data_IF_565227189917
#
_entry.id   IF_565227189917
#
_cell.length_a   1.000
_cell.length_b   1.000
_cell.length_c   1.000
_cell.angle_alpha   90.00
_cell.angle_beta   90.00
_cell.angle_gamma   90.00
#
_symmetry.space_group_name_H-M   'P 1'
#
loop_
_entity.id
_entity.type
_entity.pdbx_description
1 polymer ?
#
# COMPACT_ATOMS: atom_id res chain seq x y z
N UNK A 1 12.96 -6.54 -1.72
CA UNK A 1 11.67 -6.99 -1.45
C UNK A 1 12.22 -8.77 -1.43
N UNK A 2 11.71 -9.22 -0.14
CA UNK A 2 12.48 -10.56 0.20
C UNK A 2 11.77 -11.90 -0.19
N UNK A 3 12.09 -12.31 -1.43
CA UNK A 3 11.84 -14.04 -1.46
C UNK A 3 12.42 -14.73 -1.18
N UNK A 4 11.97 -15.75 0.17
CA UNK A 4 12.29 -16.68 1.02
C UNK A 4 12.25 -18.00 0.28
N UNK A 5 11.75 -18.10 -0.75
CA UNK A 5 11.65 -20.01 -1.71
C UNK A 5 11.39 -19.82 -2.76
N UNK A 6 12.32 -20.79 -3.67
CA UNK A 6 11.88 -20.63 -5.23
C UNK A 6 10.94 -22.04 -5.57
N UNK A 7 9.33 -21.63 -5.57
CA UNK A 7 8.56 -22.97 -5.42
C UNK A 7 7.76 -22.66 -6.83
N UNK A 8 7.12 -23.34 -7.81
CA UNK A 8 5.97 -23.21 -8.39
C UNK A 8 4.65 -23.53 -8.05
N UNK A 9 4.52 -23.02 -7.24
CA UNK A 9 3.40 -22.82 -7.68
C UNK A 9 2.54 -22.36 -8.47
N UNK A 10 1.05 -23.15 -8.75
CA UNK A 10 0.48 -22.79 -8.98
C UNK A 10 -1.07 -21.59 -8.85
N UNK A 11 -1.09 -21.72 -7.48
CA UNK A 11 -1.70 -20.66 -6.54
C UNK A 11 -1.28 -19.73 -5.42
N UNK A 12 -1.44 -18.87 -5.17
CA UNK A 12 -0.92 -17.96 -4.09
C UNK A 12 -1.81 -17.35 -2.84
N UNK A 13 -1.61 -17.55 -1.53
CA UNK A 13 -2.53 -16.71 -0.38
C UNK A 13 -1.62 -15.31 -0.22
N UNK A 14 -2.72 -14.53 -0.82
CA UNK A 14 -2.73 -13.01 -0.29
C UNK A 14 -3.13 -13.47 1.48
N UNK A 15 -2.41 -12.87 2.38
CA UNK A 15 -2.35 -12.49 3.58
C UNK A 15 -2.69 -11.36 4.38
N UNK A 16 -3.34 -10.78 4.99
CA UNK A 16 -3.34 -9.10 5.24
C UNK A 16 -3.50 -9.16 7.19
N UNK A 17 -2.96 -9.45 7.62
CA UNK A 17 -2.75 -9.27 8.90
C UNK A 17 -3.28 -8.04 9.73
N UNK A 18 -4.08 -7.54 9.48
CA UNK A 18 -4.94 -6.14 10.05
C UNK A 18 -4.88 -6.38 11.54
N UNK A 19 -5.17 -4.61 11.90
CA UNK A 19 -5.31 -4.49 13.25
C UNK A 19 -6.76 -4.80 13.58
N UNK A 20 -8.04 -5.13 13.24
CA UNK A 20 -9.40 -5.85 13.33
C UNK A 20 -9.52 -7.17 13.07
N UNK A 21 -8.90 -7.76 11.97
CA UNK A 21 -9.28 -9.12 11.15
C UNK A 21 -8.30 -9.45 10.41
N UNK A 22 -7.99 -10.48 10.10
CA UNK A 22 -6.98 -11.46 8.91
C UNK A 22 -8.08 -11.74 7.79
N UNK A 23 -7.37 -10.94 6.67
CA UNK A 23 -8.02 -11.41 5.26
C UNK A 23 -7.23 -12.17 4.57
N UNK A 24 -8.01 -13.07 4.01
CA UNK A 24 -7.10 -14.20 2.73
C UNK A 24 -7.97 -14.25 1.56
N UNK A 25 -6.85 -14.17 0.27
CA UNK A 25 -7.85 -14.60 -0.61
C UNK A 25 -6.31 -15.92 -1.36
N UNK A 26 -6.87 -16.34 -1.99
CA UNK A 26 -6.06 -17.02 -2.96
C UNK A 26 -6.32 -17.00 -4.70
N UNK A 27 -5.06 -16.80 -5.08
CA UNK A 27 -5.47 -16.59 -6.66
C UNK A 27 -4.50 -17.46 -7.09
N UNK A 28 -4.87 -17.96 -8.11
CA UNK A 28 -4.25 -18.53 -9.22
C UNK A 28 -3.91 -17.93 -10.63
N UNK A 29 -2.99 -18.56 -11.42
CA UNK A 29 -2.31 -17.87 -12.64
C UNK A 29 -3.09 -19.00 -13.68
N UNK A 30 -4.07 -18.44 -14.78
CA UNK A 30 -4.66 -18.65 -15.75
C UNK A 30 -4.35 -18.43 -16.86
N UNK A 31 -3.46 -18.46 -17.82
CA UNK A 31 -2.43 -17.84 -19.05
C UNK A 31 -2.36 -16.48 -18.61
N UNK A 32 -1.54 -16.13 -17.26
CA UNK A 32 -0.94 -14.97 -16.97
C UNK A 32 -2.03 -14.24 -16.51
N UNK A 33 -3.29 -14.64 -16.06
CA UNK A 33 -4.26 -13.67 -15.73
C UNK A 33 -4.95 -14.26 -14.23
N UNK A 34 -4.94 -13.28 -12.95
CA UNK A 34 -5.32 -14.01 -11.90
C UNK A 34 -6.95 -13.99 -12.07
N UNK A 35 -7.27 -15.99 -11.15
CA UNK A 35 -8.64 -16.28 -10.99
C UNK A 35 -8.51 -16.53 -9.42
N UNK A 36 -9.70 -16.02 -9.20
CA UNK A 36 -10.52 -16.21 -7.75
C UNK A 36 -10.22 -17.62 -7.25
N UNK A 37 -9.98 -18.14 -6.64
CA UNK A 37 -10.23 -19.67 -6.14
C UNK A 37 -10.76 -19.36 -4.61
N UNK A 38 -10.83 -18.73 -3.41
CA UNK A 38 -11.33 -18.32 -2.57
C UNK A 38 -10.61 -17.32 -1.67
N UNK A 39 -11.73 -16.71 -0.77
CA UNK A 39 -11.13 -15.74 -0.24
C UNK A 39 -12.44 -15.94 1.32
N UNK A 40 -11.41 -14.98 2.09
CA UNK A 40 -12.35 -14.94 3.52
C UNK A 40 -11.97 -13.72 4.83
N UNK A 41 -12.43 -13.76 5.83
CA UNK A 41 -12.04 -13.02 6.79
C UNK A 41 -12.24 -13.45 7.91
N UNK A 42 -11.30 -12.80 9.23
CA UNK A 42 -11.86 -13.26 10.45
C UNK A 42 -11.68 -12.28 11.67
N UNK A 43 -12.44 -12.08 12.10
CA UNK A 43 -12.27 -10.93 13.05
C UNK A 43 -10.88 -11.44 14.05
N UNK A 44 -10.03 -10.42 14.91
CA UNK A 44 -9.08 -10.58 15.76
C UNK A 44 -9.55 -9.59 16.95
N UNK A 45 -8.99 -10.02 18.15
CA UNK A 45 -8.48 -8.80 18.68
C UNK A 45 -7.54 -7.80 18.46
N UNK A 46 -7.50 -6.40 18.35
CA UNK A 46 -6.59 -5.47 18.31
C UNK A 46 -5.85 -5.76 19.25
N UNK A 47 -5.85 -5.67 20.39
CA UNK A 47 -4.74 -5.77 21.46
C UNK A 47 -3.72 -6.83 20.50
N UNK A 48 -3.86 -8.01 20.33
CA UNK A 48 -3.55 -9.27 20.08
C UNK A 48 -2.72 -9.00 18.73
N UNK A 49 -3.67 -8.10 17.67
CA UNK A 49 -2.55 -7.42 16.68
C UNK A 49 -1.26 -6.91 16.68
N UNK A 50 -1.75 -5.51 17.98
CA UNK A 50 -0.86 -4.62 18.12
C UNK A 50 -0.24 -4.95 19.66
N UNK A 51 0.51 -6.15 20.03
CA UNK A 51 0.83 -6.28 21.18
C UNK A 51 2.36 -5.88 21.03
N UNK A 52 3.11 -5.47 21.49
CA UNK A 52 3.93 -4.49 21.50
C UNK A 52 5.09 -5.03 20.91
N UNK A 53 5.33 -4.36 19.82
CA UNK A 53 6.55 -4.79 18.53
C UNK A 53 7.78 -5.07 19.19
N UNK A 54 8.12 -4.41 20.57
CA UNK A 54 9.58 -4.69 21.44
C UNK A 54 9.30 -6.03 22.37
N UNK A 55 8.40 -6.49 22.52
CA UNK A 55 8.20 -7.78 23.13
C UNK A 55 7.21 -8.91 21.87
N UNK A 56 8.29 -9.78 21.98
CA UNK A 56 7.54 -10.87 20.63
C UNK A 56 7.02 -11.84 22.00
N UNK A 57 5.56 -11.51 22.03
CA UNK A 57 4.83 -12.23 23.14
C UNK A 57 4.47 -13.43 22.06
N UNK A 58 4.53 -14.67 22.55
CA UNK A 58 4.68 -16.14 21.63
C UNK A 58 2.97 -15.94 21.77
N UNK A 59 2.58 -16.12 22.68
CA UNK A 59 1.02 -16.65 22.81
C UNK A 59 0.20 -15.86 21.90
N UNK A 60 0.43 -14.07 21.53
CA UNK A 60 0.06 -13.92 20.28
C UNK A 60 0.21 -14.50 19.05
N UNK A 61 1.34 -14.65 18.88
CA UNK A 61 1.76 -15.09 17.66
C UNK A 61 0.77 -16.28 17.36
N UNK A 62 0.58 -17.27 18.46
CA UNK A 62 0.10 -18.37 18.60
C UNK A 62 -1.53 -18.44 18.27
N UNK A 63 -2.09 -16.91 18.45
CA UNK A 63 -3.55 -16.79 18.60
C UNK A 63 -3.87 -16.28 17.08
N UNK A 64 -2.83 -15.35 16.36
CA UNK A 64 -2.47 -15.09 15.23
C UNK A 64 -3.03 -16.19 14.08
N UNK A 65 -1.39 -17.32 14.45
CA UNK A 65 -1.16 -18.48 13.53
C UNK A 65 -2.96 -19.38 13.67
N UNK A 66 -3.47 -19.61 14.88
CA UNK A 66 -4.65 -20.73 14.87
C UNK A 66 -6.03 -19.56 14.34
N UNK A 67 -5.95 -18.25 14.61
CA UNK A 67 -6.66 -17.56 13.61
C UNK A 67 -6.27 -17.95 11.95
N UNK A 68 -5.42 -17.84 11.00
CA UNK A 68 -5.37 -17.91 9.76
C UNK A 68 -5.33 -19.79 9.87
N UNK A 69 -4.87 -20.45 10.33
CA UNK A 69 -5.33 -22.04 10.13
C UNK A 69 -6.77 -22.44 10.16
N UNK A 70 -7.42 -21.99 10.72
CA UNK A 70 -9.14 -21.44 10.85
C UNK A 70 -9.62 -21.13 10.02
N UNK A 71 -9.27 -19.68 9.62
CA UNK A 71 -9.41 -19.14 7.91
C UNK A 71 -9.20 -20.07 6.96
N UNK A 72 -8.13 -20.74 6.85
CA UNK A 72 -7.37 -21.73 5.80
C UNK A 72 -8.51 -22.98 5.83
N UNK A 73 -9.11 -23.46 6.73
CA UNK A 73 -9.87 -24.35 7.26
C UNK A 73 -11.06 -24.46 6.29
N UNK A 74 -11.94 -23.03 7.11
CA UNK A 74 -13.28 -22.57 6.50
C UNK A 74 -13.61 -22.09 5.35
N UNK A 75 -12.42 -21.45 4.20
CA UNK A 75 -12.13 -21.15 3.05
C UNK A 75 -11.91 -21.96 2.16
N UNK A 76 -11.44 -23.53 2.60
CA UNK A 76 -10.44 -24.51 1.73
C UNK A 76 -9.34 -24.26 1.15
N UNK A 77 -8.81 -23.09 1.60
CA UNK A 77 -8.15 -22.68 0.33
C UNK A 77 -6.76 -24.02 0.66
N UNK A 78 -6.19 -24.20 -0.66
CA UNK A 78 -5.96 -25.08 -1.25
C UNK A 78 -4.17 -24.91 -1.01
N UNK A 79 -3.57 -23.72 -1.76
CA UNK A 79 -2.31 -23.34 -1.90
C UNK A 79 -1.96 -23.44 -0.54
N UNK A 80 -0.45 -23.67 0.26
CA UNK A 80 0.47 -23.33 1.80
C UNK A 80 1.69 -22.23 1.01
N UNK A 81 1.38 -21.65 -0.09
CA UNK A 81 2.69 -20.65 -0.37
C UNK A 81 1.60 -19.19 -0.19
N UNK A 82 2.74 -18.26 1.15
CA UNK A 82 1.50 -17.05 1.26
C UNK A 82 2.70 -16.01 1.41
N UNK A 83 1.92 -14.93 0.48
CA UNK A 83 2.41 -13.26 0.69
C UNK A 83 1.80 -13.15 1.50
N UNK A 84 2.98 -11.96 2.44
CA UNK A 84 1.65 -11.20 3.35
C UNK A 84 2.45 -9.54 3.51
N UNK A 85 2.02 -8.53 4.05
CA UNK A 85 2.02 -7.31 4.22
C UNK A 85 2.28 -7.10 5.60
N UNK A 86 3.44 -5.75 5.58
CA UNK A 86 4.14 -5.23 6.71
C UNK A 86 2.95 -4.01 6.69
N UNK A 87 2.38 -3.59 8.07
CA UNK A 87 2.12 -2.17 8.16
C UNK A 87 2.74 -0.88 7.22
N UNK A 88 1.85 -0.05 7.03
CA UNK A 88 2.63 0.97 6.51
C UNK A 88 3.30 2.09 7.43
N UNK A 89 2.79 2.18 8.89
CA UNK A 89 3.14 2.82 10.11
C UNK A 89 4.36 1.96 10.26
N UNK A 90 4.61 0.65 10.43
CA UNK A 90 5.52 0.13 11.01
C UNK A 90 6.88 0.09 10.21
N UNK A 91 6.73 0.50 8.61
CA UNK A 91 8.18 0.55 7.45
C UNK A 91 7.84 2.01 7.30
N UNK A 92 9.03 1.96 7.29
CA UNK A 92 10.10 3.61 6.94
C UNK A 92 9.91 3.15 5.54
N UNK A 93 9.48 4.27 4.24
CA UNK A 93 9.56 4.08 2.62
C UNK A 93 10.32 5.65 2.64
N UNK A 94 11.10 5.43 1.75
CA UNK A 94 12.10 6.92 1.51
C UNK A 94 12.47 6.83 -0.46
N UNK A 95 12.32 7.39 -1.04
CA UNK A 95 12.86 8.01 -2.30
C UNK A 95 14.15 8.58 -1.92
N UNK A 96 15.41 7.68 -2.61
CA UNK A 96 16.40 8.42 -2.47
C UNK A 96 16.93 8.80 -3.94
N UNK A 97 17.85 9.59 -3.91
CA UNK A 97 18.80 9.84 -4.96
C UNK A 97 20.05 9.20 -4.88
N UNK A 98 20.71 8.20 -5.77
CA UNK A 98 21.91 7.79 -6.28
C UNK A 98 22.80 8.57 -7.58
N UNK A 99 24.22 8.44 -7.51
CA UNK A 99 24.57 8.52 -8.75
C UNK A 99 24.63 7.56 -9.57
N UNK A 100 24.42 7.40 -11.19
CA UNK A 100 24.64 6.56 -11.86
C UNK A 100 26.07 5.34 -11.35
N UNK A 101 25.25 4.20 -10.67
CA UNK A 101 26.64 3.37 -10.10
C UNK A 101 26.02 1.83 -10.89
N UNK A 102 27.34 1.37 -10.65
CA UNK A 102 26.86 0.11 -11.39
C UNK A 102 25.92 -1.09 -10.16
N UNK A 103 25.59 -2.19 -10.54
CA UNK A 103 24.31 -2.99 -9.49
C UNK A 103 25.30 -3.21 -8.20
N UNK A 104 26.46 -3.48 -8.32
CA UNK A 104 27.37 -4.17 -7.34
C UNK A 104 26.90 -2.81 -6.29
N UNK A 105 27.56 -1.72 -6.68
CA UNK A 105 27.76 -0.43 -5.44
C UNK A 105 26.76 -0.20 -4.89
N UNK A 106 25.66 -0.18 -5.95
CA UNK A 106 24.17 0.59 -5.58
C UNK A 106 24.03 -0.30 -4.06
N UNK A 107 23.88 -1.79 -3.83
CA UNK A 107 23.89 -1.94 -2.71
C UNK A 107 24.52 -1.31 -1.24
N UNK A 108 25.84 -1.16 -1.18
CA UNK A 108 26.49 -0.59 -0.54
C UNK A 108 26.51 0.84 -0.79
N UNK A 109 25.84 1.57 -1.70
CA UNK A 109 25.51 3.06 -1.57
C UNK A 109 24.39 3.15 -1.06
N UNK A 110 23.07 2.56 -1.33
CA UNK A 110 21.89 2.26 -0.39
C UNK A 110 22.48 2.00 0.77
N UNK A 111 22.78 1.09 1.47
CA UNK A 111 22.86 0.87 2.96
C UNK A 111 23.71 2.23 3.64
N UNK A 112 24.87 3.04 2.61
CA UNK A 112 25.09 4.12 3.62
C UNK A 112 24.22 5.38 3.31
N UNK A 113 23.30 5.67 2.54
CA UNK A 113 22.29 6.52 2.37
C UNK A 113 21.37 5.94 3.60
N UNK A 114 20.98 5.09 3.63
CA UNK A 114 19.70 4.22 4.67
C UNK A 114 20.29 4.93 5.92
N UNK A 115 21.51 5.00 6.37
CA UNK A 115 22.05 5.36 7.49
C UNK A 115 21.44 6.87 7.86
N UNK A 116 21.50 7.90 6.85
CA UNK A 116 20.53 9.12 7.22
C UNK A 116 19.16 9.10 7.42
N UNK A 117 18.67 8.46 6.91
CA UNK A 117 17.33 8.45 6.37
C UNK A 117 16.50 7.84 7.36
N UNK A 118 17.21 6.52 7.67
CA UNK A 118 16.25 5.02 8.72
C UNK A 118 16.51 5.71 10.18
N UNK A 119 15.11 6.12 10.80
CA UNK A 119 15.23 6.54 12.02
C UNK A 119 15.63 5.50 13.16
N UNK A 120 16.22 4.36 12.70
CA UNK A 120 16.86 3.72 13.56
C UNK A 120 18.22 3.03 13.60
N UNK A 121 18.93 1.50 14.26
CA UNK A 121 20.00 1.25 13.93
C UNK A 121 19.99 0.32 12.41
N UNK A 122 21.10 0.28 11.66
CA UNK A 122 20.81 -0.46 10.49
C UNK A 122 21.18 -1.85 11.04
N UNK A 123 21.70 -2.33 11.85
CA UNK A 123 21.54 -3.51 12.37
C UNK A 123 20.28 -4.11 12.57
N UNK A 124 19.37 -3.05 13.46
CA UNK A 124 18.25 -3.28 13.63
C UNK A 124 16.88 -3.51 12.27
N UNK A 125 17.23 -3.64 11.39
CA UNK A 125 16.27 -3.09 10.09
C UNK A 125 17.09 -4.01 9.00
N UNK A 126 15.58 -4.57 7.99
CA UNK A 126 16.05 -5.33 6.92
C UNK A 126 15.70 -4.38 6.18
N UNK A 127 16.57 -3.82 5.06
CA UNK A 127 16.68 -3.41 3.90
C UNK A 127 16.29 -3.97 2.71
N UNK A 128 15.36 -3.04 2.13
CA UNK A 128 14.77 -3.52 0.38
C UNK A 128 15.23 -2.33 -0.50
N UNK A 129 15.32 -2.56 -1.82
CA UNK A 129 15.14 -1.44 -2.39
C UNK A 129 14.90 -1.84 -3.84
N UNK A 130 14.18 -0.50 -4.71
CA UNK A 130 13.85 -0.69 -6.03
C UNK A 130 14.43 0.48 -6.76
N UNK A 131 15.36 -0.01 -7.84
CA UNK A 131 15.70 1.18 -8.55
C UNK A 131 14.49 1.08 -9.79
N UNK A 132 13.78 2.97 -9.83
CA UNK A 132 13.02 3.20 -10.45
C UNK A 132 13.23 3.80 -11.89
N UNK A 133 14.30 3.89 -12.36
CA UNK A 133 14.48 4.74 -13.70
C UNK A 133 15.66 3.77 -14.63
N UNK A 134 15.15 2.39 -14.37
CA UNK A 134 16.22 1.65 -15.21
C UNK A 134 15.72 1.64 -16.64
N UNK A 135 14.55 2.03 -17.00
CA UNK A 135 13.94 1.54 -18.41
C UNK A 135 14.33 2.85 -19.33
N UNK A 136 14.84 3.90 -19.09
CA UNK A 136 15.12 5.25 -20.00
C UNK A 136 16.73 4.88 -20.46
N UNK A 137 16.72 4.28 -19.58
CA UNK A 137 18.26 3.79 -20.14
C UNK A 137 18.73 2.64 -20.99
N UNK A 138 17.88 1.75 -20.94
CA UNK A 138 17.66 0.66 -22.29
C UNK A 138 17.13 1.16 -23.66
N UNK A 139 16.00 2.46 -23.61
CA UNK A 139 15.21 2.81 -24.78
C UNK A 139 16.44 3.79 -25.47
N UNK A 140 17.04 4.69 -24.35
CA UNK A 140 18.41 5.16 -24.87
C UNK A 140 19.25 4.48 -25.82
N UNK A 141 19.96 2.96 -25.13
CA UNK A 141 20.80 2.53 -25.71
C UNK A 141 20.61 1.74 -27.28
N UNK A 142 19.19 1.13 -27.54
CA UNK A 142 18.49 0.95 -28.61
C UNK A 142 18.61 2.44 -29.59
N UNK A 143 18.03 3.70 -28.75
CA UNK A 143 18.09 4.50 -29.81
C UNK A 143 19.72 4.86 -30.22
N UNK A 144 20.22 4.75 -29.23
CA UNK A 144 21.73 5.30 -29.38
C UNK A 144 22.81 3.79 -30.34
N UNK A 145 22.38 2.47 -30.52
CA UNK A 145 22.60 1.92 -31.14
C UNK A 145 22.25 2.35 -32.72
N UNK A 146 21.11 2.32 -33.17
CA UNK A 146 20.31 2.52 -34.30
C UNK A 146 21.19 3.43 -34.90
N UNK A 147 21.57 4.95 -34.41
CA UNK A 147 22.04 5.89 -34.82
C UNK A 147 23.70 5.68 -35.83
N UNK A 148 24.39 4.66 -34.69
CA UNK A 148 25.38 4.17 -35.24
C UNK A 148 25.99 3.50 -36.66
N UNK A 149 25.12 3.19 -36.85
CA UNK A 149 24.26 2.24 -38.14
C UNK A 149 24.50 3.23 -39.19
N UNK A 150 24.84 4.59 -39.58
CA UNK A 150 24.37 5.70 -40.63
C UNK A 150 25.74 5.81 -40.52
N UNK A 151 26.30 5.99 -42.18
CA UNK A 151 27.14 6.15 -42.79
C UNK A 151 27.71 7.63 -42.23
N UNK A 152 28.72 8.76 -41.77
CA UNK A 152 29.46 9.82 -41.78
C UNK A 152 29.89 9.88 -43.17
N UNK A 153 29.37 11.24 -42.75
CA UNK A 153 30.17 12.18 -43.87
C UNK A 153 30.46 13.30 -43.37
N UNK A 154 31.77 13.59 -43.91
CA UNK A 154 33.13 14.43 -42.92
C UNK A 154 32.35 15.90 -43.32
N UNK A 155 32.78 16.10 -41.89
CA UNK A 155 32.49 17.53 -41.24
C UNK A 155 33.51 18.17 -40.87
N UNK A 156 34.09 19.20 -41.54
CA UNK A 156 35.74 20.49 -41.12
C UNK A 156 35.38 21.01 -39.97
N UNK A 157 36.89 20.71 -39.40
CA UNK A 157 37.13 21.24 -38.14
C UNK A 157 36.89 22.63 -37.91
N UNK A 158 36.90 23.33 -37.09
CA UNK A 158 36.72 24.86 -36.68
C UNK A 158 37.37 24.99 -35.48
N UNK A 159 38.71 25.12 -34.93
CA UNK A 159 39.05 25.08 -33.58
C UNK A 159 39.04 26.41 -32.94
N UNK A 160 37.61 26.52 -32.39
CA UNK A 160 37.79 27.75 -31.09
C UNK A 160 36.42 27.97 -30.67
N UNK A 161 36.54 26.81 -29.02
CA UNK A 161 35.88 27.07 -28.15
C UNK A 161 36.06 26.36 -26.88
N UNK A 162 37.04 26.39 -26.05
CA UNK A 162 37.67 25.62 -25.18
C UNK A 162 37.18 26.26 -23.35
N UNK A 163 36.08 26.92 -23.18
CA UNK A 163 35.74 26.98 -22.12
C UNK A 163 34.83 26.99 -21.66
N UNK A 164 33.35 26.51 -22.60
CA UNK A 164 32.13 26.56 -21.76
C UNK A 164 31.56 24.78 -21.90
N UNK A 165 32.32 24.26 -21.96
CA UNK A 165 31.84 22.43 -21.82
C UNK A 165 31.61 21.85 -20.48
N UNK A 166 32.77 22.44 -19.34
CA UNK A 166 32.55 21.73 -18.15
C UNK A 166 31.51 22.32 -17.16
N UNK A 167 30.28 22.24 -17.55
CA UNK A 167 28.80 22.93 -16.94
C UNK A 167 27.25 22.21 -17.32
N UNK A 168 27.48 20.94 -18.31
CA UNK A 168 26.10 20.32 -18.12
C UNK A 168 26.63 18.99 -18.43
N UNK A 169 27.21 18.37 -17.30
CA UNK A 169 27.07 16.61 -16.87
C UNK A 169 25.54 16.75 -15.81
N UNK A 170 25.16 16.49 -16.73
CA UNK A 170 23.58 15.90 -16.75
C UNK A 170 24.06 14.76 -15.97
N UNK A 171 24.53 14.69 -14.37
CA UNK A 171 24.73 13.02 -13.43
C UNK A 171 23.33 12.65 -13.78
N UNK A 172 23.21 11.46 -14.74
CA UNK A 172 21.85 10.55 -14.71
C UNK A 172 21.94 10.03 -12.99
N UNK A 173 20.80 10.82 -12.21
CA UNK A 173 20.75 10.38 -11.27
C UNK A 173 19.81 8.86 -11.46
N UNK A 174 20.02 7.69 -10.22
CA UNK A 174 19.09 7.02 -10.12
C UNK A 174 17.82 7.52 -9.34
N UNK A 175 16.81 7.32 -9.35
CA UNK A 175 15.96 7.18 -8.30
C UNK A 175 15.99 5.62 -7.77
N UNK A 176 15.80 5.68 -6.20
CA UNK A 176 15.84 4.45 -5.86
C UNK A 176 14.87 4.71 -4.89
N UNK A 177 13.58 3.50 -4.54
CA UNK A 177 12.78 3.47 -3.43
C UNK A 177 13.51 2.77 -2.46
N UNK A 178 13.85 3.07 -1.42
CA UNK A 178 14.33 2.11 -0.11
C UNK A 178 13.03 2.16 1.12
N UNK A 179 13.07 0.94 1.25
CA UNK A 179 12.02 0.43 2.16
C UNK A 179 13.21 -0.62 3.76
N UNK A 180 12.80 0.13 4.55
CA UNK A 180 13.53 -0.49 6.05
C UNK A 180 12.61 -0.76 7.00
N UNK A 181 12.27 -2.15 6.90
CA UNK A 181 11.48 -2.63 8.06
C UNK A 181 12.20 -3.21 9.31
N UNK A 182 11.73 -3.09 10.62
CA UNK A 182 12.29 -3.24 11.59
C UNK A 182 12.36 -5.16 11.56
N UNK A 183 13.70 -5.54 12.05
CA UNK A 183 14.29 -6.88 12.03
C UNK A 183 13.20 -7.71 13.11
N UNK A 184 12.91 -7.25 13.94
CA UNK A 184 11.45 -7.91 15.16
C UNK A 184 10.41 -8.45 14.28
N UNK A 185 9.78 -7.32 13.37
CA UNK A 185 8.27 -7.40 13.00
C UNK A 185 9.02 -8.55 11.93
N UNK A 186 9.75 -8.72 11.10
CA UNK A 186 9.76 -9.69 10.05
C UNK A 186 9.96 -10.59 10.70
N UNK A 187 10.71 -10.82 11.74
CA UNK A 187 10.79 -11.83 12.12
C UNK A 187 9.44 -12.88 12.96
N UNK A 188 8.91 -12.01 13.35
CA UNK A 188 7.60 -12.24 14.40
C UNK A 188 6.19 -12.60 13.06
N UNK A 189 6.74 -11.80 11.83
CA UNK A 189 5.52 -12.67 11.10
C UNK A 189 6.27 -14.01 10.31
N UNK A 190 7.46 -14.36 10.42
CA UNK A 190 7.95 -15.43 9.77
C UNK A 190 8.12 -16.67 10.49
N UNK A 191 7.54 -16.13 11.85
CA UNK A 191 7.53 -17.08 13.05
C UNK A 191 5.65 -17.00 12.95
N UNK A 192 4.95 -16.67 12.63
CA UNK A 192 3.18 -16.89 12.72
C UNK A 192 3.06 -17.44 11.73
N UNK A 193 3.50 -17.60 10.41
CA UNK A 193 2.94 -17.93 9.04
C UNK A 193 3.81 -19.83 9.41
N UNK A 194 4.94 -19.71 9.85
CA UNK A 194 5.37 -20.89 10.06
C UNK A 194 4.52 -21.76 11.16
N UNK A 195 4.18 -20.94 11.93
CA UNK A 195 2.96 -21.86 13.42
C UNK A 195 1.74 -21.86 12.45
N UNK A 196 1.36 -21.28 11.60
CA UNK A 196 0.23 -21.29 10.99
C UNK A 196 0.05 -22.40 9.76
N UNK A 197 1.51 -23.02 9.61
CA UNK A 197 1.76 -24.17 8.38
C UNK A 197 2.31 -23.55 6.85
N UNK A 198 2.19 -22.63 7.05
CA UNK A 198 2.59 -21.80 5.66
C UNK A 198 3.66 -21.46 5.13
N UNK A 199 4.31 -21.46 3.70
CA UNK A 199 5.72 -21.43 3.56
C UNK A 199 5.29 -19.69 3.25
N UNK A 200 5.78 -18.65 3.97
CA UNK A 200 5.91 -17.33 3.93
C UNK A 200 7.04 -16.83 2.86
N UNK A 201 6.52 -16.44 1.35
CA UNK A 201 7.45 -16.49 -0.20
C UNK A 201 7.88 -15.49 0.29
N UNK A 202 6.82 -13.92 0.55
CA UNK A 202 7.60 -12.61 0.57
C UNK A 202 7.29 -12.21 1.75
N UNK A 203 7.33 -10.49 2.12
CA UNK A 203 6.93 -9.73 3.03
C UNK A 203 6.88 -8.38 2.31
N UNK A 204 5.75 -7.11 1.75
CA UNK A 204 6.32 -6.13 1.14
C UNK A 204 4.91 -5.18 2.06
N UNK A 205 4.74 -3.60 1.52
CA UNK A 205 4.57 -3.05 2.69
C UNK A 205 2.37 -3.28 1.74
N UNK A 206 2.04 -2.59 2.56
CA UNK A 206 0.40 -2.57 2.12
C UNK A 206 0.23 -1.36 1.06
N UNK A 207 1.05 -0.61 0.69
CA UNK A 207 1.03 0.20 -0.12
C UNK A 207 1.28 -0.58 -1.99
N UNK A 208 2.60 -1.34 -1.66
CA UNK A 208 2.79 -2.03 -2.85
C UNK A 208 1.53 -2.82 -3.40
N UNK A 209 0.87 -3.54 -2.11
CA UNK A 209 -0.20 -4.69 -2.72
C UNK A 209 -1.49 -4.06 -3.01
N UNK A 210 -1.57 -2.29 -2.64
CA UNK A 210 -2.58 -1.69 -3.19
C UNK A 210 -2.13 -1.35 -4.19
N UNK A 211 -1.00 -0.60 -4.41
CA UNK A 211 -0.19 -0.28 -5.78
C UNK A 211 -1.52 -1.15 -6.89
N UNK A 212 -0.67 -2.68 -6.89
CA UNK A 212 -0.85 -3.33 -7.46
C UNK A 212 -2.24 -3.73 -8.00
N UNK A 213 -3.24 -4.04 -6.60
CA UNK A 213 -4.75 -4.61 -6.97
C UNK A 213 -5.33 -3.40 -7.60
N UNK A 214 -5.05 -1.96 -6.99
CA UNK A 214 -6.22 -0.47 -7.57
C UNK A 214 -6.07 -0.05 -8.46
N UNK A 215 -4.24 -0.09 -8.89
CA UNK A 215 -3.88 0.70 -10.02
C UNK A 215 -3.68 0.10 -10.77
N UNK A 216 -2.87 -0.86 -10.70
CA UNK A 216 -2.30 -1.71 -12.05
C UNK A 216 -1.11 -1.58 -12.49
N UNK A 217 -1.47 -1.13 -14.05
CA UNK A 217 -0.84 -0.22 -15.19
C UNK A 217 -0.98 0.65 -15.42
N UNK A 218 -1.91 1.63 -14.59
CA UNK A 218 -2.19 3.04 -14.94
C UNK A 218 -1.24 4.18 -14.71
N UNK A 219 -1.14 4.89 -15.82
CA UNK A 219 -0.05 5.68 -15.70
C UNK A 219 -0.26 7.13 -15.22
N UNK A 220 0.17 7.98 -14.40
CA UNK A 220 -0.65 9.05 -13.65
C UNK A 220 -0.04 8.77 -12.40
N UNK A 221 -0.50 9.66 -11.55
CA UNK A 221 -0.12 10.21 -10.30
C UNK A 221 -1.23 10.05 -9.01
N UNK A 222 -1.44 8.99 -8.46
CA UNK A 222 -2.71 8.47 -7.58
C UNK A 222 -3.02 9.12 -6.20
N UNK A 223 -3.56 8.95 -5.66
CA UNK A 223 -3.18 9.16 -4.29
C UNK A 223 -4.54 8.21 -3.45
N UNK A 224 -4.15 6.97 -3.11
CA UNK A 224 -4.81 5.81 -2.42
C UNK A 224 -5.30 6.26 -0.55
N UNK A 225 -5.84 6.16 -0.11
CA UNK A 225 -6.77 6.35 0.92
C UNK A 225 -6.98 5.51 1.38
N UNK A 226 -6.71 4.79 2.04
CA UNK A 226 -6.87 3.20 3.10
C UNK A 226 -7.21 3.40 4.12
N UNK A 227 -8.65 3.94 4.70
CA UNK A 227 -9.26 3.91 5.91
C UNK A 227 -9.95 2.66 6.75
N UNK A 228 -8.74 2.21 6.98
CA UNK A 228 -9.04 0.83 8.03
C UNK A 228 -9.64 1.51 9.47
N UNK A 229 -9.43 0.49 10.28
CA UNK A 229 -10.14 0.63 11.53
C UNK A 229 -9.66 1.13 12.37
N UNK A 230 -8.18 1.48 12.59
CA UNK A 230 -7.65 2.62 13.56
C UNK A 230 -6.62 3.32 13.07
N UNK A 231 -6.20 3.36 12.01
CA UNK A 231 -5.04 4.19 10.87
C UNK A 231 -5.94 4.41 9.39
N UNK A 232 -5.62 5.75 8.80
CA UNK A 232 -5.88 5.82 7.70
C UNK A 232 -4.55 5.87 6.59
N UNK A 233 -4.27 5.18 5.76
CA UNK A 233 -3.18 4.96 5.35
C UNK A 233 -3.41 6.16 3.79
N UNK A 234 -2.42 6.48 3.77
CA UNK A 234 -2.00 7.43 2.68
C UNK A 234 -1.37 7.41 1.81
N UNK A 235 -1.04 6.69 0.80
CA UNK A 235 -0.12 5.97 -0.44
C UNK A 235 -0.04 6.98 -2.22
N UNK A 236 0.95 7.56 -2.01
CA UNK A 236 1.03 8.01 -3.79
C UNK A 236 1.72 7.23 -4.36
N UNK A 237 0.93 6.88 -5.31
CA UNK A 237 1.51 5.77 -6.22
C UNK A 237 1.60 6.87 -7.38
N UNK A 238 3.11 6.78 -8.33
CA UNK A 238 2.94 7.02 -9.56
C UNK A 238 3.44 6.20 -10.47
N UNK A 239 2.82 6.13 -11.49
CA UNK A 239 3.36 4.85 -12.76
C UNK A 239 3.15 3.42 -12.04
N UNK A 240 2.38 3.52 -11.25
CA UNK A 240 2.11 2.12 -10.48
C UNK A 240 3.55 1.39 -9.13
N UNK A 241 4.27 2.70 -9.19
CA UNK A 241 5.25 2.60 -7.78
C UNK A 241 4.50 3.32 -6.84
N UNK A 242 4.62 2.95 -5.42
CA UNK A 242 4.61 3.81 -4.43
C UNK A 242 5.37 4.56 -4.37
N UNK A 243 5.52 6.31 -4.08
CA UNK A 243 6.73 6.77 -3.97
C UNK A 243 6.49 7.43 -2.67
N UNK A 244 5.35 7.35 -2.05
CA UNK A 244 5.20 8.20 -0.50
C UNK A 244 4.07 7.57 0.20
N UNK A 245 4.41 6.91 1.55
CA UNK A 245 3.13 6.60 2.47
C UNK A 245 3.07 7.27 3.60
N UNK A 246 1.84 7.61 4.26
CA UNK A 246 1.88 8.04 5.46
C UNK A 246 0.22 7.52 6.27
N UNK A 247 0.79 7.10 7.36
CA UNK A 247 -0.46 6.35 8.31
C UNK A 247 -0.54 7.98 9.46
N UNK A 248 -2.04 7.72 9.46
CA UNK A 248 -2.69 8.79 10.27
C UNK A 248 -3.43 7.94 11.31
N UNK A 249 -3.23 8.12 12.44
CA UNK A 249 -4.03 7.67 13.79
C UNK A 249 -5.27 7.87 13.88
N UNK A 250 -6.38 7.85 12.59
CA UNK A 250 -7.69 7.99 12.84
C UNK A 250 -8.03 6.81 11.71
N UNK A 251 -9.04 6.78 12.20
CA UNK A 251 -10.03 4.92 11.45
C UNK A 251 -11.29 5.03 11.80
N UNK A 252 -12.11 3.85 11.71
CA UNK A 252 -13.43 3.50 12.04
C UNK A 252 -13.69 3.42 13.37
N UNK A 253 -12.74 3.14 14.44
CA UNK A 253 -12.95 2.86 15.60
C UNK A 253 -12.61 4.27 16.80
N UNK A 254 -11.41 4.77 16.05
CA UNK A 254 -11.65 6.12 16.65
C UNK A 254 -13.02 7.17 16.22
N UNK A 255 -13.57 7.06 15.20
CA UNK A 255 -14.88 8.06 15.35
C UNK A 255 -15.85 7.01 15.75
N UNK A 256 -16.11 5.63 16.10
CA UNK A 256 -16.97 5.15 17.61
C UNK A 256 -16.35 5.78 18.24
N UNK A 257 -15.52 5.58 18.49
CA UNK A 257 -15.16 6.04 19.68
C UNK A 257 -15.53 7.53 20.33
N UNK A 258 -15.54 8.53 19.57
CA UNK A 258 -15.40 10.05 19.29
C UNK A 258 -17.11 10.12 19.42
N UNK A 259 -17.49 9.57 18.84
CA UNK A 259 -19.97 9.33 18.86
C UNK A 259 -19.92 8.51 20.46
N UNK A 260 -19.44 7.57 20.68
CA UNK A 260 -19.87 6.76 22.37
C UNK A 260 -19.68 8.06 23.19
N UNK A 261 -18.43 8.53 23.24
CA UNK A 261 -18.09 9.57 24.11
C UNK A 261 -18.60 10.70 24.14
N UNK A 262 -18.98 11.59 22.81
CA UNK A 262 -19.66 12.62 22.82
C UNK A 262 -21.17 12.39 22.81
N UNK A 263 -21.70 11.20 22.96
CA UNK A 263 -23.10 11.05 23.51
C UNK A 263 -23.41 10.36 24.28
N UNK A 264 -22.42 9.84 25.15
CA UNK A 264 -22.59 9.16 26.53
C UNK A 264 -23.53 7.76 26.07
N UNK A 265 -23.33 6.84 24.88
CA UNK A 265 -23.83 6.07 24.50
C UNK A 265 -22.90 4.91 24.46
N UNK A 266 -23.07 3.24 24.54
CA UNK A 266 -22.49 2.45 24.12
C UNK A 266 -22.03 2.08 22.99
N UNK A 267 -20.34 1.80 23.04
CA UNK A 267 -20.02 1.88 21.75
C UNK A 267 -20.61 0.82 20.35
N UNK A 268 -21.22 0.01 20.87
CA UNK A 268 -22.36 -1.28 19.90
C UNK A 268 -22.86 0.14 18.62
N UNK A 269 -24.14 0.95 19.89
CA UNK A 269 -24.82 1.52 19.58
C UNK A 269 -24.22 2.93 18.78
N UNK A 270 -23.00 3.47 18.88
CA UNK A 270 -22.15 4.56 18.57
C UNK A 270 -21.78 3.76 16.83
N UNK A 271 -21.65 2.60 16.97
CA UNK A 271 -20.82 2.05 15.54
C UNK A 271 -22.22 2.25 14.78
N UNK A 272 -23.40 1.72 15.36
CA UNK A 272 -24.51 1.84 14.60
C UNK A 272 -25.06 2.96 13.56
N UNK A 273 -25.06 4.24 14.79
CA UNK A 273 -24.73 5.23 14.35
C UNK A 273 -24.17 6.15 13.45
N UNK A 274 -22.78 5.48 13.55
CA UNK A 274 -21.50 5.97 12.76
C UNK A 274 -22.16 5.50 11.27
N UNK A 275 -22.59 4.22 10.92
CA UNK A 275 -23.09 3.45 9.83
C UNK A 275 -24.53 4.01 8.69
N UNK A 276 -25.43 4.74 10.06
CA UNK A 276 -26.34 5.29 9.34
C UNK A 276 -26.55 6.85 9.01
N UNK A 277 -24.91 7.27 9.46
CA UNK A 277 -25.23 8.90 9.54
C UNK A 277 -24.64 9.23 7.97
N UNK A 278 -25.14 10.26 7.25
CA UNK A 278 -24.14 10.57 6.26
C UNK A 278 -23.67 11.73 6.53
N UNK A 279 -22.28 11.86 6.25
CA UNK A 279 -21.58 12.41 6.06
C UNK A 279 -21.90 13.83 5.37
N UNK A 280 -21.60 14.98 5.77
CA UNK A 280 -21.53 16.65 4.78
C UNK A 280 -23.55 16.79 5.00
N UNK A 281 -24.20 16.14 5.62
CA UNK A 281 -25.60 16.59 5.42
C UNK A 281 -25.44 18.13 6.62
N UNK A 282 -26.10 18.62 6.02
CA UNK A 282 -26.68 20.27 6.25
C UNK A 282 -27.57 20.33 7.91
N UNK A 283 -27.17 21.05 8.40
CA UNK A 283 -27.19 21.10 10.38
C UNK A 283 -28.68 21.25 10.32
N UNK A 284 -29.65 21.17 9.34
CA UNK A 284 -30.83 21.40 9.15
C UNK A 284 -31.70 20.00 9.54
N UNK A 285 -30.99 18.78 9.61
CA UNK A 285 -31.26 17.64 10.52
C UNK A 285 -31.07 17.67 11.51
N UNK A 286 -32.58 18.35 11.95
CA UNK A 286 -32.73 18.25 13.20
C UNK A 286 -32.79 17.00 14.16
N UNK A 287 -31.88 16.26 14.73
CA UNK A 287 -32.01 15.68 15.44
C UNK A 287 -30.62 14.80 15.80
N UNK A 288 -30.30 13.60 16.56
CA UNK A 288 -29.23 13.11 16.79
C UNK A 288 -28.27 12.86 15.75
N UNK A 289 -28.67 12.64 14.49
CA UNK A 289 -28.19 12.11 13.15
C UNK A 289 -27.34 13.31 12.62
N UNK A 290 -27.88 15.00 13.25
CA UNK A 290 -27.20 15.91 12.59
C UNK A 290 -25.48 16.42 13.88
N UNK A 291 -25.58 15.83 14.58
CA UNK A 291 -24.89 15.74 15.20
C UNK A 291 -23.49 14.63 15.35
N UNK A 292 -24.02 13.50 15.33
CA UNK A 292 -23.03 12.23 14.53
C UNK A 292 -22.41 12.64 13.04
N UNK A 293 -22.85 13.28 12.19
CA UNK A 293 -22.29 14.01 11.10
C UNK A 293 -21.27 14.56 11.34
N UNK A 294 -21.46 15.62 12.31
CA UNK A 294 -20.71 16.75 13.19
C UNK A 294 -18.97 15.94 13.28
N UNK A 295 -19.42 15.00 14.46
CA UNK A 295 -18.62 14.68 15.02
C UNK A 295 -17.54 13.66 14.14
N UNK A 296 -18.01 12.75 12.77
CA UNK A 296 -17.36 12.47 12.19
C UNK A 296 -16.27 13.28 11.21
N UNK A 297 -17.37 13.91 11.16
CA UNK A 297 -16.06 15.47 10.29
C UNK A 297 -14.83 15.77 10.88
N UNK A 298 -15.41 16.10 12.19
CA UNK A 298 -14.61 16.60 13.35
C UNK A 298 -12.99 15.53 13.34
N UNK A 299 -13.96 14.42 13.46
CA UNK A 299 -12.74 12.97 13.58
C UNK A 299 -11.62 13.09 12.33
N UNK A 300 -12.39 13.01 11.26
CA UNK A 300 -12.00 13.32 9.83
C UNK A 300 -10.64 14.38 9.60
N UNK A 301 -10.88 15.23 10.27
CA UNK A 301 -10.30 16.36 9.79
C UNK A 301 -9.32 16.52 9.82
N UNK A 302 -8.29 16.05 10.80
CA UNK A 302 -6.83 15.35 10.85
C UNK A 302 -6.51 14.67 9.16
N UNK A 303 -6.96 13.56 8.75
CA UNK A 303 -6.97 13.20 7.71
C UNK A 303 -7.26 14.09 6.21
N UNK A 304 -8.41 14.60 6.57
CA UNK A 304 -8.25 15.56 5.19
C UNK A 304 -7.25 16.70 5.48
N UNK A 305 -6.56 17.25 6.26
CA UNK A 305 -5.13 18.19 6.27
C UNK A 305 -4.13 17.06 5.92
N UNK A 306 -3.63 15.84 6.14
CA UNK A 306 -2.78 15.67 6.18
C UNK A 306 -2.76 14.76 4.71
N UNK A 307 -4.37 15.01 4.08
CA UNK A 307 -4.54 14.74 2.42
C UNK A 307 -3.76 16.02 1.51
N UNK A 308 -4.31 17.13 2.19
CA UNK A 308 -3.93 18.33 1.89
C UNK A 308 -2.37 18.53 2.00
N UNK A 309 -1.88 18.16 2.64
CA UNK A 309 -0.39 17.95 2.91
C UNK A 309 0.37 17.41 1.95
N UNK A 310 -0.31 16.31 1.74
CA UNK A 310 0.14 14.99 0.89
C UNK A 310 -0.17 15.30 -0.71
N UNK A 311 -0.92 16.48 -0.99
CA UNK A 311 -1.58 16.88 -2.69
C UNK A 311 -0.45 17.67 -2.39
N UNK A 312 -0.04 18.63 -1.53
CA UNK A 312 0.95 19.69 -1.94
C UNK A 312 2.06 19.35 -2.02
N UNK A 313 2.83 18.25 -1.56
CA UNK A 313 4.18 17.77 -1.38
C UNK A 313 4.42 17.08 -1.85
N UNK A 314 3.44 15.66 -3.01
CA UNK A 314 3.85 15.07 -3.15
C UNK A 314 3.31 15.56 -4.72
N UNK A 315 2.72 16.03 -5.19
CA UNK A 315 2.53 16.69 -6.63
C UNK A 315 3.32 17.56 -7.09
N UNK A 316 3.32 17.61 -8.09
CA UNK A 316 4.24 19.04 -8.90
C UNK A 316 3.68 18.94 -9.97
N UNK A 317 3.81 19.97 -11.12
CA UNK A 317 3.44 20.60 -12.50
C UNK A 317 3.51 19.84 -13.44
N UNK A 318 4.52 18.93 -13.51
CA UNK A 318 4.83 17.79 -14.39
C UNK A 318 4.03 16.51 -13.82
N UNK A 319 3.91 15.92 -12.75
CA UNK A 319 3.06 14.92 -12.33
C UNK A 319 2.16 15.27 -11.16
N UNK A 320 0.47 15.83 -11.01
CA UNK A 320 -0.06 16.39 -10.94
C UNK A 320 -0.80 14.72 -10.33
N UNK A 321 -1.11 14.86 -8.76
CA UNK A 321 -2.70 13.64 -8.39
C UNK A 321 -3.64 14.15 -9.41
N UNK A 322 -3.83 13.18 -10.26
CA UNK A 322 -4.93 12.99 -10.42
C UNK A 322 -6.44 13.22 -9.99
N UNK A 323 -6.38 12.08 -9.56
CA UNK A 323 -7.47 11.26 -8.05
C UNK A 323 -7.06 10.90 -7.10
N UNK A 324 -8.58 11.07 -6.33
CA UNK A 324 -7.75 9.87 -5.31
C UNK A 324 -9.04 8.71 -5.09
N UNK A 325 -8.70 7.18 -4.94
CA UNK A 325 -8.82 6.26 -4.83
C UNK A 325 -9.04 5.67 -3.16
N UNK A 326 -10.25 5.42 -2.90
CA UNK A 326 -10.69 5.08 -1.16
C UNK A 326 -10.86 3.50 -1.21
N UNK A 327 -10.24 3.28 -0.37
CA UNK A 327 -10.43 1.76 0.03
C UNK A 327 -10.29 1.78 1.59
N UNK A 328 -10.60 0.50 2.39
CA UNK A 328 -10.39 -0.05 3.66
C UNK A 328 -11.97 0.08 4.31
N UNK A 329 -12.25 -1.18 5.62
CA UNK A 329 -13.29 -0.93 5.48
C UNK A 329 -14.09 0.27 6.04
N UNK A 330 -13.61 1.28 6.43
CA UNK A 330 -14.36 2.85 7.01
C UNK A 330 -14.46 3.53 5.34
N UNK A 331 -14.22 3.25 4.16
CA UNK A 331 -14.40 3.98 3.11
C UNK A 331 -15.59 4.15 2.60
N UNK A 332 -16.64 3.12 3.40
CA UNK A 332 -18.11 3.20 3.09
C UNK A 332 -18.88 3.46 3.95
N UNK A 333 -18.40 4.88 5.19
CA UNK A 333 -19.06 5.11 5.40
C UNK A 333 -20.06 6.34 4.40
N UNK A 334 -21.31 6.50 4.61
CA UNK A 334 -22.03 7.36 3.57
C UNK A 334 -21.59 8.74 3.36
N UNK A 335 -21.15 8.85 2.07
CA UNK A 335 -21.28 10.19 1.67
C UNK A 335 -19.35 10.54 2.20
N UNK A 336 -18.97 9.64 2.05
CA UNK A 336 -17.22 10.15 2.65
C UNK A 336 -16.55 10.48 1.40
N UNK A 337 -16.60 9.80 0.26
CA UNK A 337 -15.80 10.21 -1.02
C UNK A 337 -16.36 11.68 -1.51
N UNK A 338 -17.75 11.77 -1.10
CA UNK A 338 -18.68 13.27 -1.58
C UNK A 338 -17.62 14.31 -0.73
N UNK A 339 -17.65 13.84 1.20
CA UNK A 339 -17.30 15.07 1.98
C UNK A 339 -15.34 15.33 1.48
N UNK A 340 -15.04 14.11 1.19
CA UNK A 340 -13.35 14.54 0.66
C UNK A 340 -13.49 15.28 -0.60
N UNK A 341 -13.95 14.45 -1.88
CA UNK A 341 -14.23 15.00 -2.96
C UNK A 341 -14.55 16.73 -2.79
N UNK A 342 -15.51 17.35 -2.01
CA UNK A 342 -15.51 18.85 -1.83
C UNK A 342 -14.78 19.42 -1.36
N UNK A 343 -13.84 18.87 -0.12
CA UNK A 343 -13.12 19.15 0.93
C UNK A 343 -11.65 19.47 0.36
N UNK A 344 -11.12 18.47 -0.89
CA UNK A 344 -10.01 18.75 -1.57
C UNK A 344 -10.11 19.32 -2.99
N UNK A 345 -11.52 19.52 -3.18
CA UNK A 345 -11.54 19.82 -4.49
C UNK A 345 -11.06 18.85 -5.71
N UNK A 346 -10.96 17.45 -5.51
CA UNK A 346 -10.74 16.19 -6.42
C UNK A 346 -11.76 15.67 -6.90
N UNK A 347 -11.21 14.88 -7.82
CA UNK A 347 -12.58 13.21 -7.82
C UNK A 347 -11.95 12.62 -7.11
N UNK A 348 -12.37 11.86 -6.11
CA UNK A 348 -12.59 10.75 -5.11
C UNK A 348 -13.65 9.23 -5.98
N UNK A 349 -13.02 8.24 -5.78
CA UNK A 349 -13.63 7.32 -6.19
C UNK A 349 -13.60 6.04 -5.34
N UNK A 350 -14.33 5.43 -4.93
CA UNK A 350 -14.37 3.68 -4.00
C UNK A 350 -13.49 3.14 -5.19
N UNK A 351 -12.51 2.35 -4.61
CA UNK A 351 -11.79 1.82 -5.26
C UNK A 351 -12.63 -0.09 -5.39
N UNK A 352 -11.97 -0.46 -6.56
CA UNK A 352 -12.56 -2.15 -6.78
C UNK A 352 -11.10 -3.23 -6.93
N UNK A 353 -10.85 -3.78 -6.06
CA UNK A 353 -9.51 -4.24 -6.15
C UNK A 353 -10.07 -5.99 -6.90
N UNK A 354 -10.93 -6.11 -7.49
CA UNK A 354 -11.60 -7.39 -8.09
C UNK A 354 -11.57 -6.74 -9.66
N UNK A 355 -11.47 -5.57 -10.04
CA UNK A 355 -11.11 -4.76 -11.64
C UNK A 355 -10.49 -6.16 -12.42
N UNK A 356 -9.59 -6.36 -11.97
CA UNK A 356 -8.37 -7.08 -12.71
C UNK A 356 -8.13 -8.70 -12.58
N UNK A 357 -8.89 -8.95 -11.66
CA UNK A 357 -9.20 -10.69 -11.08
C UNK A 357 -10.53 -11.39 -11.72
N UNK A 358 -10.42 -12.27 -12.60
CA UNK A 358 -11.39 -13.33 -13.15
C UNK A 358 -11.59 -14.14 -11.88
N UNK A 359 -13.33 -13.95 -12.03
CA UNK A 359 -14.25 -14.86 -10.61
C UNK A 359 -15.52 -15.31 -11.88
N UNK A 360 -16.23 -16.47 -11.20
CA UNK A 360 -17.85 -16.55 -11.98
C UNK A 360 -18.46 -15.56 -11.03
N UNK A 361 -19.76 -15.23 -12.40
CA UNK A 361 -20.30 -14.01 -12.07
C UNK A 361 -21.49 -14.25 -10.87
N UNK A 362 -21.97 -15.36 -10.15
CA UNK A 362 -22.91 -15.54 -9.33
C UNK A 362 -21.65 -14.61 -8.03
N UNK A 363 -20.79 -14.90 -7.92
CA UNK A 363 -20.14 -14.10 -6.52
C UNK A 363 -20.14 -12.67 -6.83
N UNK A 364 -20.35 -11.75 -7.84
CA UNK A 364 -19.90 -10.42 -8.31
C UNK A 364 -20.67 -9.05 -7.02
N UNK A 365 -22.16 -9.80 -6.17
CA UNK A 365 -22.62 -8.91 -5.49
C UNK A 365 -22.27 -9.35 -4.32
N UNK A 366 -21.67 -10.61 -3.48
CA UNK A 366 -20.98 -10.65 -2.67
C UNK A 366 -19.67 -10.04 -2.19
N UNK A 367 -18.75 -10.16 -3.43
CA UNK A 367 -17.57 -9.89 -3.55
C UNK A 367 -17.38 -7.77 -4.16
N UNK A 368 -18.51 -7.31 -4.04
CA UNK A 368 -18.69 -6.33 -4.43
C UNK A 368 -18.49 -5.62 -2.74
N UNK A 369 -19.49 -6.43 -2.09
CA UNK A 369 -20.02 -6.17 -0.86
C UNK A 369 -18.74 -6.00 -0.06
N UNK A 370 -17.32 -6.61 -0.14
CA UNK A 370 -16.29 -6.69 0.83
C UNK A 370 -15.30 -6.00 0.16
N UNK A 371 -15.26 -5.79 -0.94
CA UNK A 371 -14.26 -5.19 -2.04
C UNK A 371 -13.61 -4.27 -0.98
N UNK A 372 -14.07 -3.03 -0.69
CA UNK A 372 -12.70 -2.69 0.51
C UNK A 372 -12.29 -2.80 1.53
N UNK A 373 -12.67 -3.98 1.91
CA UNK A 373 -12.02 -4.66 2.90
C UNK A 373 -10.95 -5.35 2.48
N UNK A 374 -10.76 -5.92 1.29
CA UNK A 374 -9.82 -7.31 1.04
C UNK A 374 -8.97 -6.59 0.18
N UNK A 375 -8.66 -5.43 -0.36
CA UNK A 375 -7.93 -5.04 -1.19
C UNK A 375 -6.60 -5.29 -1.17
N UNK A 376 -5.53 -5.50 -0.16
CA UNK A 376 -4.32 -5.95 0.46
C UNK A 376 -3.93 -7.21 -0.51
N UNK A 377 -5.05 -7.81 0.59
CA UNK A 377 -4.93 -9.32 0.03
C UNK A 377 -4.83 -9.33 -1.24
N UNK A 378 -6.04 -9.20 -2.09
CA UNK A 378 -5.90 -8.99 -3.12
C UNK A 378 -4.58 -8.88 -4.21
N UNK A 379 -4.13 -7.70 -3.92
CA UNK A 379 -2.42 -7.25 -4.55
C UNK A 379 -1.58 -8.04 -3.56
N UNK A 380 -1.83 -8.45 -2.58
CA UNK A 380 -0.50 -10.00 -2.58
C UNK A 380 -0.98 -10.89 -3.08
N UNK A 381 -1.79 -11.81 -3.44
CA UNK A 381 -2.23 -12.93 -3.62
C UNK A 381 -1.54 -12.91 -5.18
N UNK A 382 -1.85 -11.36 -6.05
CA UNK A 382 -1.30 -10.87 -7.47
C UNK A 382 0.12 -10.88 -7.74
N UNK A 383 0.86 -10.92 -6.48
CA UNK A 383 2.37 -10.41 -7.05
C UNK A 383 3.12 -11.50 -7.45
N UNK A 384 2.71 -12.88 -7.09
CA UNK A 384 3.90 -14.04 -8.04
C UNK A 384 3.37 -14.34 -9.47
N UNK A 385 1.44 -13.52 -9.96
CA UNK A 385 1.17 -13.84 -11.16
C UNK A 385 1.58 -12.60 -11.67
N UNK A 386 1.45 -11.79 -11.65
CA UNK A 386 1.95 -10.28 -13.03
C UNK A 386 3.58 -9.96 -12.77
#
# INVERSE_FOLDING_TARGET
>A
MFKLFNNKASSFLGIDIGTNSIKLVELESVSGRPRLVTYGAVEIDSTVARSDESQTNRQDQEKIAQAIRMLLQKTGAISRVAVAALPNFSVFSSLISLPKLGDKQIAEAVQWEAKKFVPMPIENVVLDWKVLNKEDDDKKKESDNAKKLAPEEPKQKNDSDTTEKNLARCETVLSVLLTAAPRHLVERYVSIFKLAGLSLLSLETESFALSRSLVGNEDGTILIADVGSLTTDLTVVRSSVPIFSRSVNVGGKTITKAISDSMGIGIDRAEQFKRDSVIGSSSDAQGATGGVSKIIEQSFSSVINEMKYTLETQATQANPVEKILLTGGSSLLPSLDSYISKSLNMKVFIANPWARVSYPRDLEEVLNQIAQRIGVSVGLAMREIE
#
